data_IF_381639964881
#
_entry.id   IF_381639964881
#
_cell.length_a   1.000
_cell.length_b   1.000
_cell.length_c   1.000
_cell.angle_alpha   90.00
_cell.angle_beta   90.00
_cell.angle_gamma   90.00
#
_symmetry.space_group_name_H-M   'P 1'
#
loop_
_entity.id
_entity.type
_entity.pdbx_description
1 polymer ?
#
# COMPACT_ATOMS: atom_id res chain seq x y z
N UNK A 1 10.94 -8.07 -14.69
CA UNK A 1 10.03 -7.08 -14.42
C UNK A 1 8.07 -7.58 -14.17
N UNK A 2 7.69 -7.98 -13.47
CA UNK A 2 6.26 -7.82 -13.37
C UNK A 2 5.84 -6.93 -14.11
N UNK A 3 4.33 -6.38 -15.03
CA UNK A 3 4.19 -5.67 -15.90
C UNK A 3 3.17 -5.65 -14.05
N UNK A 4 2.29 -4.20 -14.52
CA UNK A 4 1.13 -3.58 -13.43
C UNK A 4 0.01 -5.33 -13.84
N UNK A 5 -0.27 -5.49 -14.55
CA UNK A 5 -1.14 -6.63 -15.05
C UNK A 5 -0.49 -8.04 -14.04
N UNK A 6 0.20 -8.26 -13.79
CA UNK A 6 1.31 -9.69 -13.84
C UNK A 6 1.56 -9.66 -12.15
N UNK A 7 1.38 -8.75 -11.40
CA UNK A 7 1.35 -8.70 -10.29
C UNK A 7 0.03 -8.97 -9.22
N UNK A 8 -1.33 -8.72 -9.87
CA UNK A 8 -2.50 -9.00 -9.38
C UNK A 8 -2.46 -10.06 -9.15
N UNK A 9 -2.40 -10.95 -10.37
CA UNK A 9 -2.47 -12.44 -10.43
C UNK A 9 -1.67 -13.06 -9.44
N UNK A 10 -0.32 -12.77 -9.25
CA UNK A 10 0.82 -13.31 -8.54
C UNK A 10 0.08 -13.06 -6.87
N UNK A 11 -0.58 -11.94 -6.78
CA UNK A 11 -1.24 -11.52 -5.36
C UNK A 11 -2.11 -13.14 -4.88
N UNK A 12 -3.17 -12.79 -5.72
CA UNK A 12 -3.79 -13.87 -5.86
C UNK A 12 -3.65 -15.04 -5.86
N UNK A 13 -2.67 -15.55 -6.63
CA UNK A 13 -2.15 -16.72 -6.78
C UNK A 13 -1.42 -17.27 -5.03
N UNK A 14 -0.59 -16.01 -4.42
CA UNK A 14 -0.21 -16.51 -3.11
C UNK A 14 -0.74 -16.08 -2.24
N UNK A 15 -2.62 -15.64 -1.82
CA UNK A 15 -3.42 -15.54 -1.36
C UNK A 15 -3.81 -16.92 -1.55
N UNK A 16 -4.35 -18.02 -1.90
CA UNK A 16 -4.25 -19.32 -2.22
C UNK A 16 -3.53 -20.43 -1.47
N UNK A 17 -1.95 -19.55 -2.01
CA UNK A 17 -1.42 -20.90 -1.68
C UNK A 17 -1.18 -20.41 0.04
N UNK A 18 -1.37 -19.37 0.58
CA UNK A 18 -1.19 -19.32 2.08
C UNK A 18 -2.29 -19.94 3.10
N UNK A 19 -3.71 -19.54 1.74
CA UNK A 19 -5.11 -20.21 2.64
C UNK A 19 -4.24 -21.98 2.62
N UNK A 20 -3.60 -22.28 1.71
CA UNK A 20 -3.94 -23.94 1.57
C UNK A 20 -2.49 -24.29 2.57
N UNK A 21 -1.82 -23.79 2.91
CA UNK A 21 -0.32 -24.15 3.28
C UNK A 21 -0.14 -23.39 4.43
N UNK A 22 -0.26 -22.56 4.84
CA UNK A 22 -0.35 -22.28 6.66
C UNK A 22 -1.07 -21.96 7.06
N UNK A 23 -1.23 -21.83 8.38
CA UNK A 23 -2.31 -22.10 9.69
C UNK A 23 -3.00 -20.95 9.70
N UNK A 24 -4.60 -20.65 9.78
CA UNK A 24 -5.46 -19.81 9.41
C UNK A 24 -4.90 -18.60 10.49
N UNK A 25 -5.07 -17.20 9.74
CA UNK A 25 -4.97 -16.09 10.19
C UNK A 25 -5.18 -15.29 9.62
N UNK A 26 -5.42 -13.86 9.70
CA UNK A 26 -5.69 -12.62 8.58
C UNK A 26 -4.71 -12.39 7.24
N UNK A 27 -4.81 -12.00 6.78
CA UNK A 27 -4.12 -11.42 5.48
C UNK A 27 -4.70 -10.35 5.02
N UNK A 28 -3.32 -9.56 4.56
CA UNK A 28 -3.03 -7.90 4.36
C UNK A 28 -2.69 -8.09 3.06
N UNK A 29 -3.56 -7.44 2.01
CA UNK A 29 -2.64 -7.27 0.75
C UNK A 29 -2.64 -5.35 0.16
N UNK A 30 -1.71 -5.46 -0.01
CA UNK A 30 -1.17 -3.54 -0.80
C UNK A 30 -1.65 -3.52 -1.99
N UNK A 31 -2.58 -2.98 -2.42
CA UNK A 31 -2.77 -2.35 -3.63
C UNK A 31 -2.17 -0.83 -3.87
N UNK A 32 -2.15 -0.54 -5.30
CA UNK A 32 -2.02 0.74 -5.38
C UNK A 32 -3.82 1.60 -5.56
N UNK A 33 -4.72 1.35 -5.97
CA UNK A 33 -6.10 1.82 -6.48
C UNK A 33 -7.21 1.24 -5.92
N UNK A 34 -8.07 1.80 -6.21
CA UNK A 34 -9.00 1.17 -5.92
C UNK A 34 -9.90 0.03 -7.02
N UNK A 35 -9.33 0.47 -8.48
CA UNK A 35 -9.91 -0.32 -9.24
C UNK A 35 -9.18 -2.00 -9.40
N UNK A 36 -7.52 -1.53 -9.23
CA UNK A 36 -7.05 -3.30 -8.69
C UNK A 36 -7.81 -3.47 -7.31
N UNK A 37 -7.82 -3.40 -6.49
CA UNK A 37 -8.88 -3.99 -5.63
C UNK A 37 -10.36 -4.71 -5.52
N UNK A 38 -11.30 -3.77 -6.83
CA UNK A 38 -12.06 -4.37 -7.34
C UNK A 38 -11.78 -5.34 -7.79
N UNK A 39 -10.86 -5.53 -8.93
CA UNK A 39 -10.51 -5.93 -9.99
C UNK A 39 -9.91 -7.71 -9.35
N UNK A 40 -9.30 -7.63 -8.14
CA UNK A 40 -8.65 -8.77 -7.41
C UNK A 40 -9.83 -9.42 -6.84
N UNK A 41 -10.51 -8.68 -6.04
CA UNK A 41 -11.93 -9.20 -4.96
C UNK A 41 -12.72 -9.82 -6.45
N UNK A 42 -12.82 -9.07 -7.42
CA UNK A 42 -13.59 -10.35 -8.57
C UNK A 42 -13.15 -11.83 -8.65
N UNK A 43 -12.12 -11.57 -9.09
CA UNK A 43 -10.91 -12.91 -9.02
C UNK A 43 -10.85 -13.40 -7.94
N UNK A 44 -11.03 -13.15 -7.03
CA UNK A 44 -10.37 -13.87 -5.72
C UNK A 44 -12.06 -14.67 -5.34
N UNK A 45 -13.09 -14.06 -5.71
CA UNK A 45 -15.01 -14.48 -5.49
C UNK A 45 -14.87 -15.62 -6.42
N UNK A 46 -14.54 -15.61 -8.06
CA UNK A 46 -14.91 -16.51 -9.22
C UNK A 46 -14.02 -17.68 -8.24
N UNK A 47 -12.66 -18.00 -8.20
CA UNK A 47 -11.80 -18.66 -8.09
C UNK A 47 -12.01 -19.31 -6.52
N UNK A 48 -12.92 -18.73 -5.74
CA UNK A 48 -13.44 -19.37 -4.67
C UNK A 48 -14.71 -20.13 -5.01
N UNK A 49 -15.52 -19.37 -6.07
CA UNK A 49 -16.66 -20.28 -6.37
C UNK A 49 -16.14 -21.67 -7.08
N UNK A 50 -15.36 -21.57 -8.06
CA UNK A 50 -14.10 -22.37 -8.69
C UNK A 50 -14.05 -23.80 -7.98
N UNK A 51 -13.16 -23.32 -6.65
CA UNK A 51 -13.43 -24.67 -5.64
C UNK A 51 -13.89 -25.07 -4.90
N UNK A 52 -14.87 -24.33 -4.72
CA UNK A 52 -15.94 -24.75 -3.79
C UNK A 52 -15.84 -25.28 -2.20
N UNK A 53 -16.47 -26.46 -2.15
CA UNK A 53 -15.98 -26.96 -0.61
C UNK A 53 -14.44 -27.32 -0.27
N UNK A 54 -13.86 -27.24 -1.39
CA UNK A 54 -12.39 -27.94 -0.88
C UNK A 54 -12.01 -26.94 -0.31
N UNK A 55 -12.30 -25.44 -0.06
CA UNK A 55 -11.52 -24.52 0.50
C UNK A 55 -12.59 -24.16 1.83
N UNK A 56 -11.65 -23.46 3.25
CA UNK A 56 -12.31 -22.73 4.04
C UNK A 56 -13.46 -21.37 3.49
N UNK A 57 -13.76 -21.12 4.30
CA UNK A 57 -14.67 -19.88 4.12
C UNK A 57 -13.82 -18.90 3.61
N UNK A 58 -13.81 -17.96 2.75
CA UNK A 58 -13.27 -16.46 2.55
C UNK A 58 -14.15 -15.45 2.99
N UNK A 59 -13.67 -14.83 3.89
CA UNK A 59 -14.13 -13.27 3.97
C UNK A 59 -13.06 -11.95 3.54
N UNK A 60 -13.51 -11.33 2.16
CA UNK A 60 -13.15 -10.47 1.84
C UNK A 60 -13.34 -9.32 1.94
N UNK A 61 -12.30 -8.32 2.15
CA UNK A 61 -13.05 -6.83 2.80
C UNK A 61 -12.24 -5.90 2.50
N UNK A 62 -12.44 -4.79 1.05
CA UNK A 62 -12.03 -3.96 0.44
C UNK A 62 -11.60 -2.74 1.58
N UNK A 63 -10.18 -2.05 1.09
CA UNK A 63 -10.22 -0.99 2.32
C UNK A 63 -9.48 0.08 1.17
N UNK A 64 -10.31 1.42 0.67
CA UNK A 64 -9.80 2.36 -0.11
C UNK A 64 -10.57 3.71 0.11
N UNK A 65 -9.91 4.74 0.22
CA UNK A 65 -10.65 5.97 0.92
C UNK A 65 -12.06 6.30 0.70
N UNK A 66 -12.69 6.15 -0.36
CA UNK A 66 -14.52 5.98 -0.91
C UNK A 66 -15.39 5.20 -0.13
N UNK A 67 -14.62 4.15 1.15
CA UNK A 67 -15.49 3.00 1.55
C UNK A 67 -16.82 3.47 2.65
N UNK A 68 -18.06 3.27 1.87
CA UNK A 68 -19.44 3.30 2.79
C UNK A 68 -18.69 2.96 3.92
N UNK A 69 -19.32 3.61 5.49
CA UNK A 69 -19.07 3.49 6.50
C UNK A 69 -19.70 1.84 7.28
N UNK A 70 -20.60 1.74 6.46
CA UNK A 70 -20.98 0.11 6.80
C UNK A 70 -20.02 -0.85 6.36
N UNK A 71 -19.40 -0.81 5.32
CA UNK A 71 -18.45 -1.69 4.74
C UNK A 71 -16.77 -1.39 5.76
N UNK A 72 -16.50 -0.22 6.45
CA UNK A 72 -15.77 0.05 7.34
C UNK A 72 -15.89 -0.69 8.35
N UNK A 73 -17.14 -0.78 9.17
CA UNK A 73 -17.27 -1.40 10.18
C UNK A 73 -16.95 -3.17 10.17
N UNK A 74 -17.13 -3.86 8.72
CA UNK A 74 -16.87 -5.16 9.00
C UNK A 74 -15.76 -5.48 8.80
N UNK A 75 -14.74 -4.29 8.70
CA UNK A 75 -13.42 -4.84 8.81
C UNK A 75 -12.73 -4.87 10.59
N UNK A 76 -13.82 -4.63 10.95
CA UNK A 76 -13.50 -4.34 12.69
C UNK A 76 -14.12 -5.94 13.47
N UNK A 77 -14.77 -6.65 12.73
CA UNK A 77 -15.64 -7.73 12.77
C UNK A 77 -14.59 -8.90 13.09
N UNK A 78 -14.61 -9.51 14.07
CA UNK A 78 -13.97 -11.11 14.00
C UNK A 78 -14.17 -11.84 13.22
N UNK A 79 -13.28 -12.66 12.73
CA UNK A 79 -13.05 -13.38 11.96
C UNK A 79 -13.68 -14.64 12.31
N UNK A 80 -15.00 -15.25 11.57
CA UNK A 80 -15.48 -16.42 12.31
C UNK A 80 -14.19 -17.68 12.12
N UNK A 81 -14.91 -18.58 13.51
CA UNK A 81 -13.87 -19.53 13.46
C UNK A 81 -13.47 -20.56 12.27
N UNK A 82 -14.37 -20.46 10.99
CA UNK A 82 -14.68 -21.61 10.22
C UNK A 82 -13.66 -20.61 8.64
N UNK A 83 -13.53 -19.60 8.80
CA UNK A 83 -13.35 -18.39 7.73
C UNK A 83 -11.99 -18.02 7.89
N UNK A 84 -11.80 -17.44 6.74
CA UNK A 84 -10.36 -16.35 7.14
C UNK A 84 -10.73 -15.16 6.20
N UNK A 85 -9.96 -14.32 6.78
CA UNK A 85 -10.31 -12.61 6.67
C UNK A 85 -9.11 -12.23 5.62
N UNK A 86 -9.43 -12.04 4.51
CA UNK A 86 -8.30 -11.25 3.65
C UNK A 86 -8.72 -9.87 3.29
N UNK A 87 -8.42 -9.02 3.36
CA UNK A 87 -7.94 -7.47 3.21
C UNK A 87 -7.08 -6.47 2.34
N UNK A 88 -7.87 -6.50 1.55
CA UNK A 88 -7.49 -5.76 0.49
C UNK A 88 -7.63 -4.02 0.24
N UNK A 89 -6.09 -4.10 0.66
CA UNK A 89 -5.98 -2.35 0.97
C UNK A 89 -4.88 -1.50 0.25
N UNK A 90 -5.58 -0.10 -0.30
CA UNK A 90 -4.30 0.97 -0.54
C UNK A 90 -3.22 1.47 0.50
N UNK A 91 -2.56 2.31 -0.16
CA UNK A 91 -1.23 2.65 0.68
C UNK A 91 -2.05 3.81 1.58
N UNK A 92 -3.28 4.38 1.24
CA UNK A 92 -4.12 5.90 2.24
C UNK A 92 -4.38 5.01 3.12
N UNK A 93 -4.85 3.88 3.43
CA UNK A 93 -5.30 3.23 4.38
C UNK A 93 -4.07 2.97 5.78
N UNK A 94 -2.79 3.01 4.89
CA UNK A 94 -1.56 2.72 5.93
C UNK A 94 -1.67 3.31 7.26
N UNK A 95 -2.11 4.54 7.56
CA UNK A 95 -1.89 5.07 9.38
C UNK A 95 -2.90 4.84 9.78
N UNK A 96 -4.17 4.75 9.38
CA UNK A 96 -5.34 4.82 10.11
C UNK A 96 -6.35 3.84 10.88
N UNK A 97 -5.74 2.27 10.33
CA UNK A 97 -6.50 1.20 10.26
C UNK A 97 -5.68 -0.14 11.53
N UNK A 98 -5.68 0.35 12.50
CA UNK A 98 -5.53 -1.05 13.26
C UNK A 98 -6.05 -2.64 13.07
N UNK A 99 -6.16 -3.29 12.26
CA UNK A 99 -6.35 -4.44 12.19
C UNK A 99 -6.06 -5.62 13.05
N UNK A 100 -6.41 -6.20 13.90
CA UNK A 100 -5.77 -7.26 15.00
C UNK A 100 -6.61 -8.34 14.28
N UNK A 101 -5.34 -9.29 14.21
CA UNK A 101 -5.51 -10.77 13.47
C UNK A 101 -4.71 -10.83 12.77
N UNK A 102 -4.25 -10.05 11.85
CA UNK A 102 -2.76 -9.85 10.55
C UNK A 102 -1.90 -10.85 11.44
N UNK A 103 -1.64 -11.31 10.47
CA UNK A 103 -0.58 -12.24 10.25
C UNK A 103 0.45 -12.41 8.94
N UNK A 104 -0.23 -12.15 8.46
CA UNK A 104 0.42 -12.46 6.84
C UNK A 104 0.38 -11.01 6.08
N UNK A 105 1.49 -10.40 5.19
CA UNK A 105 1.10 -9.01 4.88
C UNK A 105 1.74 -9.80 3.76
N UNK A 106 0.89 -9.40 2.42
CA UNK A 106 1.41 -9.74 0.58
C UNK A 106 2.17 -8.12 0.46
N UNK A 107 3.15 -7.89 0.14
CA UNK A 107 3.64 -6.38 -0.43
C UNK A 107 4.19 -6.37 -2.16
N UNK A 108 3.61 -6.20 -3.01
CA UNK A 108 3.83 -6.09 -4.13
C UNK A 108 4.59 -4.77 -4.19
N UNK A 109 4.88 -4.54 -3.38
CA UNK A 109 6.11 -3.04 -3.90
C UNK A 109 5.94 -2.39 -4.60
N UNK A 110 4.41 -1.33 -5.11
CA UNK A 110 4.30 -0.81 -5.91
C UNK A 110 3.81 0.21 -5.09
N UNK A 111 3.82 1.41 -5.49
CA UNK A 111 3.09 2.90 -4.86
C UNK A 111 2.56 3.73 -6.03
N UNK A 112 1.45 4.78 -5.48
CA UNK A 112 1.19 6.05 -6.75
C UNK A 112 1.91 7.03 -5.85
N UNK A 113 2.58 8.12 -6.48
CA UNK A 113 3.11 9.17 -5.96
C UNK A 113 2.79 9.98 -7.11
N UNK A 114 2.99 11.14 -6.70
CA UNK A 114 2.99 12.98 -7.43
C UNK A 114 4.28 12.87 -7.60
N UNK A 115 4.32 12.39 -9.07
CA UNK A 115 6.00 13.07 -10.06
C UNK A 115 5.47 14.85 -10.29
N UNK A 116 6.38 15.54 -9.74
CA UNK A 116 6.59 17.05 -10.26
C UNK A 116 7.73 16.83 -11.38
N UNK A 117 7.52 17.60 -12.42
CA UNK A 117 8.20 17.83 -13.47
C UNK A 117 8.85 19.35 -13.22
N UNK A 118 10.21 19.59 -12.81
CA UNK A 118 10.21 21.52 -12.50
C UNK A 118 10.74 21.60 -14.11
N UNK A 119 10.86 21.32 -14.60
CA UNK A 119 10.83 21.57 -16.37
C UNK A 119 9.73 22.28 -16.86
N UNK A 120 8.92 21.34 -16.63
CA UNK A 120 7.17 21.58 -16.88
C UNK A 120 6.34 22.87 -16.42
N UNK A 121 6.53 22.86 -15.36
CA UNK A 121 5.66 22.85 -14.16
C UNK A 121 4.55 21.82 -13.88
N UNK A 122 4.36 20.45 -14.42
CA UNK A 122 3.26 19.96 -14.16
C UNK A 122 3.24 18.76 -13.43
N UNK A 123 2.39 18.31 -12.51
CA UNK A 123 2.25 17.17 -11.57
C UNK A 123 1.71 16.12 -12.86
N UNK A 124 2.43 15.23 -12.46
CA UNK A 124 1.26 14.01 -12.85
C UNK A 124 1.76 12.73 -11.96
N UNK A 125 0.59 12.10 -11.64
CA UNK A 125 0.02 10.62 -10.75
C UNK A 125 0.88 10.24 -12.11
N UNK A 126 1.93 9.85 -11.33
CA UNK A 126 2.79 8.56 -12.15
C UNK A 126 2.81 7.18 -11.59
N UNK A 127 2.80 6.10 -12.16
CA UNK A 127 2.63 5.00 -11.27
C UNK A 127 4.56 4.69 -11.00
N UNK A 128 4.95 4.79 -9.89
CA UNK A 128 6.17 4.56 -9.89
C UNK A 128 6.15 3.02 -9.92
N UNK A 129 7.20 2.40 -10.36
CA UNK A 129 7.91 0.74 -9.99
C UNK A 129 9.21 1.58 -8.83
N UNK A 130 8.57 2.12 -8.37
CA UNK A 130 9.55 1.56 -6.85
C UNK A 130 9.16 1.15 -5.80
N UNK A 131 9.53 0.04 -5.74
CA UNK A 131 10.29 -0.79 -4.84
C UNK A 131 10.30 -0.02 -3.75
N UNK A 132 9.24 -0.07 -3.00
CA UNK A 132 9.12 0.80 -1.99
C UNK A 132 10.25 1.06 -0.96
N UNK A 133 10.51 2.09 -0.97
CA UNK A 133 11.62 2.87 0.05
C UNK A 133 11.73 1.68 1.04
N UNK A 134 12.86 1.27 1.79
CA UNK A 134 12.98 0.55 2.67
C UNK A 134 11.88 0.86 3.71
N UNK A 135 11.92 1.96 4.03
CA UNK A 135 11.53 2.21 5.82
C UNK A 135 9.85 2.12 5.08
N UNK A 136 9.44 2.31 3.86
CA UNK A 136 7.88 2.35 3.71
C UNK A 136 7.52 0.66 3.36
N UNK A 137 8.28 -0.07 2.65
CA UNK A 137 8.75 -1.73 3.04
C UNK A 137 8.62 -2.47 4.03
N UNK A 138 9.62 -1.73 5.05
CA UNK A 138 9.76 -2.00 6.59
C UNK A 138 8.05 -2.19 7.31
N UNK A 139 7.80 -0.93 7.29
CA UNK A 139 6.22 -0.20 7.82
C UNK A 139 5.12 -1.41 7.78
N UNK A 140 4.95 -1.67 6.33
CA UNK A 140 4.31 -2.72 5.93
C UNK A 140 4.89 -3.88 6.12
N UNK A 141 5.86 -4.68 6.24
CA UNK A 141 5.99 -6.07 7.15
C UNK A 141 5.96 -5.66 8.38
N UNK A 142 5.68 -4.49 9.04
CA UNK A 142 5.41 -4.62 10.49
C UNK A 142 3.55 -4.63 10.74
N UNK A 143 3.28 -4.77 9.69
CA UNK A 143 1.36 -5.13 10.44
C UNK A 143 1.22 -6.58 10.59
N UNK A 144 2.80 -7.43 9.78
CA UNK A 144 1.85 -8.76 10.27
C UNK A 144 2.67 -9.43 11.53
N UNK A 145 3.04 -8.23 12.88
CA UNK A 145 4.02 -8.69 13.39
C UNK A 145 3.05 -8.10 14.77
N UNK A 146 1.75 -7.41 14.46
CA UNK A 146 1.12 -6.65 15.66
C UNK A 146 0.90 -7.59 17.17
N UNK A 147 0.34 -8.88 17.16
CA UNK A 147 -0.03 -9.62 17.48
C UNK A 147 0.06 -11.29 18.13
N UNK A 148 1.00 -11.00 16.49
CA UNK A 148 1.30 -12.88 17.24
C UNK A 148 2.99 -12.78 15.53
N UNK A 149 3.68 -13.67 15.83
CA UNK A 149 4.70 -14.02 14.41
C UNK A 149 4.29 -14.02 13.45
N UNK A 150 4.50 -13.04 12.84
CA UNK A 150 3.86 -12.96 11.27
C UNK A 150 4.99 -12.86 10.57
N UNK A 151 4.63 -12.93 9.05
CA UNK A 151 5.17 -13.69 7.79
C UNK A 151 4.88 -12.24 7.03
N UNK A 152 5.80 -11.61 5.93
CA UNK A 152 5.71 -10.36 4.55
C UNK A 152 6.21 -11.30 3.91
N UNK A 153 5.18 -11.55 2.82
CA UNK A 153 5.60 -12.17 0.99
C UNK A 153 5.55 -11.04 0.41
N UNK A 154 6.81 -10.73 0.16
CA UNK A 154 7.70 -9.64 -0.78
C UNK A 154 7.69 -10.23 -2.65
N UNK A 155 6.39 -9.33 -3.26
CA UNK A 155 6.72 -9.90 -4.83
C UNK A 155 7.86 -9.51 -5.46
N UNK A 156 9.03 -9.07 -5.09
CA UNK A 156 9.95 -8.35 -5.62
C UNK A 156 11.12 -9.09 -5.34
N UNK A 157 12.03 -9.09 -6.36
CA UNK A 157 13.52 -9.89 -5.61
C UNK A 157 14.34 -9.35 -4.80
N UNK A 158 14.70 -10.10 -3.83
CA UNK A 158 15.99 -9.47 -2.76
C UNK A 158 17.01 -8.45 -3.45
N UNK A 159 17.23 -8.90 -4.18
CA UNK A 159 18.77 -7.65 -5.19
C UNK A 159 18.05 -6.38 -5.35
N UNK A 160 16.97 -6.55 -6.03
CA UNK A 160 15.82 -5.27 -6.17
C UNK A 160 15.37 -4.48 -4.43
N UNK A 161 15.07 -5.06 -4.11
CA UNK A 161 15.38 -4.52 -2.77
C UNK A 161 16.48 -4.28 -2.22
N UNK A 162 17.40 -4.55 -2.08
CA UNK A 162 18.95 -4.12 -1.50
C UNK A 162 19.70 -2.93 -2.30
N UNK A 163 19.44 -2.74 -3.74
CA UNK A 163 19.99 -2.15 -4.49
C UNK A 163 19.13 -0.76 -4.47
N UNK A 164 18.09 -0.69 -3.80
CA UNK A 164 17.02 0.59 -3.49
C UNK A 164 17.05 1.33 -2.09
N UNK A 165 17.91 0.11 -1.03
CA UNK A 165 18.64 0.68 0.08
C UNK A 165 19.53 1.61 -0.02
N UNK A 166 20.23 1.66 -1.20
CA UNK A 166 21.21 2.49 -1.07
C UNK A 166 21.05 4.12 -1.69
N UNK A 167 19.65 3.91 -2.41
CA UNK A 167 19.06 5.65 -2.02
C UNK A 167 18.49 6.26 -1.10
N UNK A 168 18.87 7.67 -1.05
CA UNK A 168 18.51 8.35 -0.16
C UNK A 168 16.96 8.50 -0.34
N UNK A 169 15.48 8.77 0.64
CA UNK A 169 14.60 8.89 0.25
C UNK A 169 14.54 10.63 -0.10
N UNK A 170 14.39 10.87 -1.47
CA UNK A 170 13.98 12.64 -2.22
C UNK A 170 12.46 12.82 -1.37
N UNK A 171 12.49 13.62 -0.43
CA UNK A 171 11.88 14.24 0.74
C UNK A 171 10.94 14.93 -0.07
N UNK A 172 9.38 15.02 0.37
CA UNK A 172 8.26 15.62 -0.39
C UNK A 172 8.21 16.51 -1.05
N UNK A 173 8.56 18.02 0.01
CA UNK A 173 9.08 18.93 -0.65
C UNK A 173 9.77 18.84 -1.65
N UNK A 174 10.62 17.89 -2.13
CA UNK A 174 11.59 18.15 -3.33
C UNK A 174 10.77 17.80 -4.70
N UNK A 175 9.61 17.25 -4.24
CA UNK A 175 8.44 16.05 -5.38
C UNK A 175 7.17 17.52 -5.54
N UNK A 176 7.03 17.93 -4.73
CA UNK A 176 5.46 18.33 -4.85
C UNK A 176 5.51 19.83 -5.55
N UNK A 177 4.59 20.29 -6.11
CA UNK A 177 4.55 22.03 -6.44
C UNK A 177 4.34 22.51 -4.84
N UNK A 178 4.81 23.49 -4.91
CA UNK A 178 5.04 24.57 -3.75
C UNK A 178 4.64 26.07 -4.18
N UNK A 179 3.83 25.93 -5.42
CA UNK A 179 2.92 27.23 -5.49
C UNK A 179 2.23 27.47 -3.97
N UNK A 180 1.28 26.27 -3.45
CA UNK A 180 0.32 26.45 -2.83
C UNK A 180 1.52 26.74 -1.14
N UNK A 181 2.46 26.34 -0.81
CA UNK A 181 3.31 26.20 0.15
C UNK A 181 3.48 27.79 0.21
N UNK A 182 3.77 28.12 -0.72
CA UNK A 182 4.55 29.75 -1.00
C UNK A 182 3.59 31.09 -0.94
N UNK A 183 2.00 30.44 -1.77
CA UNK A 183 1.22 31.41 -0.82
C UNK A 183 0.59 31.57 -0.01
N UNK A 184 0.74 30.43 0.87
CA UNK A 184 0.72 30.50 2.71
C UNK A 184 1.52 31.04 3.16
N UNK A 185 2.78 30.70 2.70
CA UNK A 185 4.06 31.39 3.52
C UNK A 185 3.61 32.67 3.20
N UNK A 186 3.68 33.59 2.61
CA UNK A 186 3.50 34.94 2.04
C UNK A 186 2.04 35.24 2.63
N UNK A 187 0.85 34.16 2.86
CA UNK A 187 -0.17 34.46 3.87
C UNK A 187 0.42 35.34 5.50
N UNK A 188 1.02 34.41 5.40
CA UNK A 188 1.61 34.51 6.88
C UNK A 188 2.66 35.54 7.31
N UNK A 189 2.71 36.56 6.37
CA UNK A 189 4.10 37.63 6.17
C UNK A 189 4.94 37.66 5.88
N UNK A 190 5.36 35.85 5.97
CA UNK A 190 6.68 35.52 5.98
C UNK A 190 7.71 35.70 4.12
N UNK A 191 8.01 37.15 4.32
CA UNK A 191 8.36 37.44 2.28
C UNK A 191 9.52 37.16 1.89
N UNK A 192 10.54 36.43 2.83
CA UNK A 192 11.85 35.96 2.40
C UNK A 192 11.73 34.34 2.49
N UNK A 193 12.03 34.08 1.16
CA UNK A 193 11.48 32.52 1.20
C UNK A 193 12.66 31.63 1.18
N UNK A 194 13.84 32.29 0.64
CA UNK A 194 15.20 32.19 0.56
C UNK A 194 15.65 31.79 1.75
N UNK A 195 15.76 33.03 2.85
CA UNK A 195 16.10 32.66 3.91
C UNK A 195 15.83 32.10 4.99
N UNK A 196 13.88 31.16 4.83
CA UNK A 196 13.18 30.58 5.43
C UNK A 196 13.94 28.92 5.76
N UNK A 197 13.98 28.83 6.99
CA UNK A 197 14.73 27.59 7.66
C UNK A 197 13.99 26.33 7.03
N UNK A 198 14.07 25.35 6.20
CA UNK A 198 12.93 24.87 5.87
C UNK A 198 13.84 23.49 6.55
N UNK A 199 13.84 22.72 6.63
CA UNK A 199 13.50 21.45 7.45
C UNK A 199 14.77 20.42 6.32
N UNK A 200 14.57 20.29 4.91
CA UNK A 200 14.71 20.27 3.99
C UNK A 200 14.31 21.32 3.01
N UNK A 201 15.91 21.88 2.01
CA UNK A 201 15.18 22.64 1.24
C UNK A 201 14.86 22.58 -0.02
N UNK A 202 13.80 23.31 -1.19
CA UNK A 202 13.12 22.50 -2.06
C UNK A 202 14.09 22.71 -3.22
N UNK A 203 14.23 22.07 -4.23
CA UNK A 203 15.35 22.17 -5.30
C UNK A 203 15.07 23.42 -6.07
N UNK A 204 16.25 24.52 -6.04
CA UNK A 204 16.52 25.49 -6.64
C UNK A 204 16.12 26.78 -5.81
N UNK A 205 16.45 26.80 -4.89
CA UNK A 205 16.13 28.04 -3.56
C UNK A 205 17.52 27.71 -2.67
#
# INVERSE_FOLDING_TARGET
MYTPNNYLYAAVAIIFQIHTTQPKADILVFFTGQDEIKASQENLEETARALGNKIGELMICPIYANLPTNMQAKIFEPTPDRAQKFLLATNISKTLITINGVVYVIDPGFVKQNSYNPCTGMESLVFFLFVCLPAAANQRAGRAGRVAPGKCFRLYMKSAYMKELDKDTVVEIQQTNLANVVLLLKSLGINNLIGFDFLDPPPGM
#
